data_IF_687306975591
#
_entry.id   IF_687306975591
#
_cell.length_a   1.000
_cell.length_b   1.000
_cell.length_c   1.000
_cell.angle_alpha   90.00
_cell.angle_beta   90.00
_cell.angle_gamma   90.00
#
_symmetry.space_group_name_H-M   'P 1'
#
loop_
_entity.id
_entity.type
_entity.pdbx_description
1 polymer ?
#
# COMPACT_ATOMS: atom_id res chain seq x y z
N UNK A 1 10.41 -7.20 10.26
CA UNK A 1 9.66 -5.51 8.81
C UNK A 1 8.88 -5.66 8.00
N UNK A 2 7.45 -4.91 7.99
CA UNK A 2 6.50 -5.18 7.29
C UNK A 2 6.88 -5.12 5.46
N UNK A 3 6.30 -5.62 4.63
CA UNK A 3 6.08 -6.18 3.52
C UNK A 3 4.86 -4.89 2.97
N UNK A 4 5.21 -4.34 2.06
CA UNK A 4 4.55 -3.38 1.24
C UNK A 4 4.48 -3.38 -0.28
N UNK A 5 3.65 -4.20 -0.98
CA UNK A 5 3.36 -4.30 -2.04
C UNK A 5 2.12 -3.25 -2.90
N UNK A 6 2.94 -2.81 -3.74
CA UNK A 6 2.74 -1.11 -4.65
C UNK A 6 3.46 -0.84 -5.65
N UNK A 7 3.23 0.57 -6.10
CA UNK A 7 3.29 1.03 -7.34
C UNK A 7 3.94 2.40 -7.32
N UNK A 8 5.03 2.84 -7.83
CA UNK A 8 5.58 4.01 -7.81
C UNK A 8 4.71 5.01 -8.60
N UNK A 9 3.69 4.67 -9.28
CA UNK A 9 2.65 5.16 -9.99
C UNK A 9 1.49 5.15 -8.71
N UNK A 10 1.41 4.98 -8.09
CA UNK A 10 0.46 4.99 -7.13
C UNK A 10 0.29 5.65 -6.18
N UNK A 11 -0.65 6.73 -6.10
CA UNK A 11 -0.60 7.88 -5.07
C UNK A 11 -0.14 7.49 -3.47
N UNK A 12 -1.44 6.47 -3.01
CA UNK A 12 -1.16 5.88 -1.91
C UNK A 12 -0.06 5.25 -1.78
N UNK A 13 0.40 4.58 -2.51
CA UNK A 13 1.59 4.00 -2.48
C UNK A 13 2.58 4.79 -1.73
N UNK A 14 2.62 6.06 -2.51
CA UNK A 14 3.79 6.94 -2.64
C UNK A 14 3.46 7.93 -0.97
N UNK A 15 2.12 8.01 -0.54
CA UNK A 15 1.68 8.84 0.53
C UNK A 15 2.36 7.62 2.14
N UNK A 16 1.83 6.40 1.86
CA UNK A 16 2.27 5.79 2.18
C UNK A 16 3.95 5.64 2.66
N UNK A 17 4.26 5.29 1.87
CA UNK A 17 6.32 5.38 1.36
C UNK A 17 6.81 6.29 2.22
N UNK A 18 6.36 7.90 2.24
CA UNK A 18 6.88 9.04 2.15
C UNK A 18 6.34 9.04 4.06
N UNK A 19 5.19 8.46 4.44
CA UNK A 19 5.23 8.73 5.92
C UNK A 19 6.08 7.43 6.99
N UNK A 20 5.76 6.49 5.92
CA UNK A 20 6.95 5.66 6.50
C UNK A 20 9.02 5.68 6.81
N UNK A 21 9.12 6.74 5.72
CA UNK A 21 10.42 7.56 5.49
C UNK A 21 10.48 8.50 6.81
N UNK A 22 9.33 8.94 6.52
CA UNK A 22 9.14 9.84 7.54
C UNK A 22 9.72 9.34 9.27
N UNK A 23 8.91 9.09 9.48
CA UNK A 23 8.82 7.90 11.09
C UNK A 23 10.39 7.20 10.96
N UNK A 24 10.92 7.06 9.73
CA UNK A 24 11.93 6.17 10.08
C UNK A 24 11.52 4.61 9.99
N UNK A 25 10.46 3.97 9.69
CA UNK A 25 9.47 2.87 10.08
C UNK A 25 10.94 1.69 8.69
N UNK A 26 11.14 0.77 9.11
CA UNK A 26 11.95 -0.23 8.33
C UNK A 26 10.57 -1.00 7.66
N UNK A 27 10.95 -1.15 5.95
CA UNK A 27 9.87 -1.84 5.51
C UNK A 27 10.63 -2.34 4.35
N UNK A 28 10.15 -3.19 3.33
CA UNK A 28 10.54 -4.00 2.20
C UNK A 28 9.30 -3.70 1.56
N UNK A 29 9.90 -2.97 0.33
CA UNK A 29 9.02 -2.53 -0.62
C UNK A 29 9.01 -3.79 -1.89
N UNK A 30 7.90 -4.04 -2.03
CA UNK A 30 7.54 -5.36 -3.43
C UNK A 30 6.98 -4.10 -4.51
N UNK A 31 7.61 -3.90 -5.64
CA UNK A 31 7.41 -2.78 -6.95
C UNK A 31 6.52 -3.94 -7.76
N UNK A 32 5.12 -4.25 -8.24
CA UNK A 32 4.71 -4.94 -8.90
C UNK A 32 4.58 -4.62 -10.39
N UNK A 33 5.17 -3.35 -10.71
CA UNK A 33 5.86 -3.20 -12.21
C UNK A 33 6.99 -3.70 -12.45
N UNK A 34 7.86 -4.38 -11.15
CA UNK A 34 9.64 -4.33 -11.43
C UNK A 34 9.38 -5.70 -11.96
N UNK A 35 8.64 -6.78 -11.64
CA UNK A 35 9.06 -8.04 -12.15
C UNK A 35 7.48 -8.78 -11.68
N UNK A 36 7.16 -9.85 -12.93
CA UNK A 36 6.22 -10.34 -13.05
C UNK A 36 5.91 -11.17 -11.66
N UNK A 37 7.55 -11.27 -11.03
CA UNK A 37 6.95 -12.62 -9.80
C UNK A 37 6.34 -11.78 -9.09
N UNK A 38 7.02 -10.52 -8.92
CA UNK A 38 6.51 -9.22 -8.01
C UNK A 38 5.05 -9.27 -7.99
N UNK A 39 4.76 -9.15 -9.43
CA UNK A 39 3.33 -8.91 -9.80
C UNK A 39 1.85 -10.31 -9.14
N UNK A 40 2.58 -11.20 -9.41
CA UNK A 40 1.85 -12.25 -9.28
C UNK A 40 1.65 -12.99 -7.86
N UNK A 41 2.87 -12.42 -6.80
CA UNK A 41 2.00 -12.62 -5.88
C UNK A 41 1.61 -11.47 -5.11
N UNK A 42 1.33 -10.84 -5.75
CA UNK A 42 0.31 -9.49 -5.34
C UNK A 42 -1.09 -10.21 -5.79
N UNK A 43 -1.28 -10.60 -7.18
CA UNK A 43 -2.53 -11.01 -7.56
C UNK A 43 -3.00 -12.44 -6.66
N UNK A 44 -1.98 -12.83 -6.25
CA UNK A 44 -2.44 -13.92 -5.37
C UNK A 44 -3.09 -13.71 -4.25
N UNK A 45 -2.75 -12.34 -3.41
CA UNK A 45 -3.27 -12.01 -2.17
C UNK A 45 -4.62 -11.16 -2.79
N UNK A 46 -4.90 -10.49 -4.04
CA UNK A 46 -5.79 -9.76 -4.57
C UNK A 46 -7.55 -11.07 -5.03
N UNK A 47 -6.65 -12.05 -5.87
CA UNK A 47 -7.77 -12.59 -5.75
C UNK A 47 -8.26 -13.78 -4.81
N UNK A 48 -7.52 -14.15 -3.97
CA UNK A 48 -8.03 -14.98 -2.67
C UNK A 48 -8.53 -14.46 -1.55
N UNK A 49 -8.45 -13.18 -1.21
CA UNK A 49 -8.92 -12.22 0.04
C UNK A 49 -9.81 -11.42 0.01
N UNK A 50 -11.21 -11.58 0.41
CA UNK A 50 -12.22 -11.11 0.32
C UNK A 50 -12.03 -9.52 0.77
N UNK A 51 -10.92 -9.41 1.04
CA UNK A 51 -10.92 -7.92 1.57
C UNK A 51 -10.42 -6.82 0.63
N UNK A 52 -10.57 -7.36 -0.64
CA UNK A 52 -10.34 -6.46 -1.72
C UNK A 52 -11.65 -6.69 -2.47
N UNK A 53 -12.76 -7.31 -2.22
CA UNK A 53 -14.18 -7.00 -3.09
C UNK A 53 -14.41 -6.06 -3.14
N UNK A 54 -14.60 -4.91 -2.61
CA UNK A 54 -15.05 -3.32 -2.28
C UNK A 54 -14.29 -2.94 -3.30
N UNK A 55 -12.90 -2.83 -2.92
CA UNK A 55 -11.71 -2.31 -3.73
C UNK A 55 -12.19 -2.44 -5.34
N UNK A 56 -12.35 -3.89 -5.42
CA UNK A 56 -12.59 -4.48 -7.15
C UNK A 56 -14.36 -3.96 -7.65
N UNK A 57 -14.71 -3.90 -6.75
CA UNK A 57 -16.20 -2.95 -7.13
C UNK A 57 -15.60 -1.42 -7.92
N UNK A 58 -15.17 -1.22 -7.33
CA UNK A 58 -14.75 0.36 -7.50
C UNK A 58 -13.81 0.29 -8.79
N UNK A 59 -13.39 -0.76 -9.07
CA UNK A 59 -12.21 -0.59 -10.10
C UNK A 59 -10.62 -0.32 -9.87
N UNK A 60 -10.40 -0.54 -8.23
CA UNK A 60 -9.43 -0.13 -7.96
C UNK A 60 -8.57 -1.53 -7.78
N UNK A 61 -6.80 -1.42 -7.53
CA UNK A 61 -6.67 -2.30 -7.25
C UNK A 61 -5.84 -2.90 -6.14
N UNK A 62 -5.82 -2.26 -5.39
CA UNK A 62 -5.33 -2.56 -3.96
C UNK A 62 -4.04 -2.49 -3.48
N UNK A 63 -3.83 -1.13 -3.77
CA UNK A 63 -2.20 -0.29 -3.61
C UNK A 63 -2.23 0.82 -2.31
N UNK A 64 -1.42 0.42 -1.75
CA UNK A 64 -0.38 -0.49 -1.35
C UNK A 64 -1.51 -1.73 -0.52
N UNK A 65 -0.89 -2.68 -0.47
CA UNK A 65 -1.18 -4.23 0.35
C UNK A 65 -0.18 -3.98 1.74
N UNK A 66 -0.10 -4.36 2.53
CA UNK A 66 0.48 -3.95 3.52
C UNK A 66 0.63 -5.78 4.02
N UNK A 67 1.50 -6.38 4.43
CA UNK A 67 1.94 -8.05 5.08
C UNK A 67 2.22 -7.03 6.58
N UNK A 68 1.65 -7.31 7.56
CA UNK A 68 2.60 -7.32 8.78
C UNK A 68 3.19 -8.50 9.04
N UNK A 69 4.21 -8.27 10.22
CA UNK A 69 5.37 -8.84 10.53
C UNK A 69 4.19 -10.43 11.20
N UNK A 70 3.16 -10.31 11.54
CA UNK A 70 2.43 -11.18 11.85
C UNK A 70 1.49 -12.24 10.26
N UNK A 71 2.04 -11.53 9.52
CA UNK A 71 1.20 -12.19 8.35
C UNK A 71 -0.17 -11.49 7.51
N UNK A 72 -0.59 -10.49 8.75
CA UNK A 72 -1.95 -10.12 8.42
C UNK A 72 -2.03 -9.15 7.27
N UNK A 73 -3.07 -9.26 7.00
CA UNK A 73 -2.88 -8.57 5.42
C UNK A 73 -4.06 -7.07 5.48
N UNK A 74 -3.53 -6.08 5.18
CA UNK A 74 -3.97 -4.66 5.76
C UNK A 74 -3.73 -4.26 4.03
N UNK A 75 -4.56 -3.30 4.30
CA UNK A 75 -5.16 -2.16 2.90
C UNK A 75 -5.90 -0.88 3.36
N UNK A 76 -5.83 -0.35 4.88
CA UNK A 76 -5.99 0.54 5.14
C UNK A 76 -4.95 1.13 6.19
N UNK A 77 -3.84 1.78 4.79
CA UNK A 77 -3.00 2.20 5.16
C UNK A 77 -2.87 3.63 6.63
N UNK A 78 -3.75 4.38 6.28
CA UNK A 78 -3.51 5.50 7.29
C UNK A 78 -3.85 5.10 7.97
N UNK A 79 -5.25 3.84 8.85
CA UNK A 79 -5.70 3.44 10.06
C UNK A 79 -4.34 2.73 10.69
N UNK A 80 -3.39 1.81 9.25
CA UNK A 80 -2.28 1.11 10.08
C UNK A 80 -1.65 2.31 10.95
N UNK A 81 -1.03 3.41 10.02
CA UNK A 81 -0.28 3.76 11.12
C UNK A 81 -0.87 4.98 12.12
N UNK A 82 -2.05 5.46 11.99
CA UNK A 82 -3.09 5.72 12.95
C UNK A 82 -2.65 4.69 14.46
N UNK A 83 -3.15 3.63 14.24
CA UNK A 83 -3.28 2.72 15.24
C UNK A 83 -2.13 2.65 16.20
N UNK A 84 -0.70 2.80 15.08
CA UNK A 84 0.60 2.67 15.63
C UNK A 84 0.82 4.03 16.24
N UNK A 85 -0.20 4.82 16.81
CA UNK A 85 0.15 6.39 17.04
C UNK A 85 1.09 7.40 16.10
N UNK A 86 0.90 6.73 14.85
CA UNK A 86 1.52 8.08 13.95
C UNK A 86 0.21 9.26 13.03
N UNK A 87 0.91 9.78 12.92
CA UNK A 87 -0.09 11.58 12.26
C UNK A 87 0.08 11.54 11.03
N UNK A 88 -0.70 11.15 10.30
CA UNK A 88 -0.52 10.93 8.74
C UNK A 88 -0.11 12.39 8.04
N UNK A 89 1.45 12.01 7.15
CA UNK A 89 1.90 13.20 7.35
C UNK A 89 1.71 13.83 5.50
N UNK A 90 1.70 14.67 4.59
CA UNK A 90 0.90 14.98 3.67
C UNK A 90 2.63 15.31 2.81
N UNK A 91 2.25 14.88 1.79
CA UNK A 91 3.82 15.29 0.57
C UNK A 91 3.47 16.41 -0.01
N UNK A 92 4.37 17.05 -0.80
CA UNK A 92 3.91 18.14 -1.47
C UNK A 92 2.57 18.10 -1.93
N UNK A 93 2.10 19.76 -2.44
CA UNK A 93 1.43 19.60 -2.90
C UNK A 93 0.62 19.03 -4.66
N UNK A 94 2.21 18.68 -5.01
CA UNK A 94 1.43 18.43 -6.68
C UNK A 94 1.31 16.59 -6.51
N UNK A 95 1.48 16.23 -5.57
CA UNK A 95 0.89 14.74 -5.15
C UNK A 95 -0.65 14.69 -5.31
N UNK A 96 -1.15 15.74 -5.30
CA UNK A 96 -2.45 15.62 -4.89
C UNK A 96 -3.45 15.55 -6.04
N UNK A 97 -3.05 15.12 -7.29
CA UNK A 97 -3.53 14.52 -8.34
C UNK A 97 -3.43 12.76 -8.54
N UNK A 98 -2.50 12.38 -7.69
CA UNK A 98 -2.47 11.12 -8.23
C UNK A 98 -3.61 10.00 -7.71
N UNK A 99 -4.21 9.10 -8.74
CA UNK A 99 -4.60 8.07 -8.81
C UNK A 99 -5.05 7.61 -7.82
N UNK A 100 -6.70 7.95 -7.13
CA UNK A 100 -6.98 7.49 -5.84
C UNK A 100 -7.19 5.76 -6.01
N UNK A 101 -7.40 5.26 -7.16
CA UNK A 101 -8.30 3.67 -7.02
C UNK A 101 -7.29 2.83 -7.27
N UNK A 102 -5.60 3.19 -7.10
CA UNK A 102 -4.69 2.15 -7.03
C UNK A 102 -4.76 1.66 -5.67
#
# INVERSE_FOLDING_TARGET
>A
MIKVYGSKMCGNTKNFRYNLDYYKIEYEFIDINESLKNLKEFLKFRDTSPKYNRIKEQGGIGLPTIINQDGSLILRWREFLEDLGYKIQNRSEECIDDNENC
#
